data_IF_848633577850
#
_entry.id   IF_848633577850
#
_cell.length_a   1.000
_cell.length_b   1.000
_cell.length_c   1.000
_cell.angle_alpha   90.00
_cell.angle_beta   90.00
_cell.angle_gamma   90.00
#
_symmetry.space_group_name_H-M   'P 1'
#
loop_
_entity.id
_entity.type
_entity.pdbx_description
1 polymer ?
#
# COMPACT_ATOMS: atom_id res chain seq x y z
N UNK A 1 -16.07 -11.03 11.22
CA UNK A 1 -16.12 -9.08 11.19
C UNK A 1 -17.15 -9.15 9.80
N UNK A 2 -18.39 -8.56 9.50
CA UNK A 2 -19.18 -8.60 8.15
C UNK A 2 -19.25 -7.25 7.82
N UNK A 3 -19.24 -7.08 6.52
CA UNK A 3 -19.67 -5.39 5.98
C UNK A 3 -20.53 -4.67 6.77
N UNK A 4 -21.35 -4.57 7.85
CA UNK A 4 -22.09 -3.86 8.23
C UNK A 4 -21.25 -3.50 9.86
N UNK A 5 -20.26 -4.28 10.20
CA UNK A 5 -19.68 -3.93 11.39
C UNK A 5 -18.35 -3.22 10.82
N UNK A 6 -17.65 -3.29 9.56
CA UNK A 6 -17.02 -2.47 9.40
C UNK A 6 -17.00 -1.51 8.72
N UNK A 7 -18.17 -0.97 8.20
CA UNK A 7 -18.47 0.43 8.54
C UNK A 7 -18.87 0.88 9.55
N UNK A 8 -19.04 0.54 10.23
CA UNK A 8 -19.71 1.24 11.45
C UNK A 8 -18.42 1.43 12.32
N UNK A 9 -16.98 0.82 12.29
CA UNK A 9 -15.72 1.13 12.54
C UNK A 9 -15.60 1.96 11.85
N UNK A 10 -15.85 2.28 10.17
CA UNK A 10 -15.28 3.17 9.60
C UNK A 10 -15.75 4.62 9.87
N UNK A 11 -17.30 4.55 10.28
CA UNK A 11 -17.71 6.01 10.39
C UNK A 11 -17.80 6.47 11.31
N UNK A 12 -17.34 5.61 12.97
CA UNK A 12 -17.07 5.95 14.13
C UNK A 12 -16.11 6.25 14.65
N UNK A 13 -14.83 5.55 14.17
CA UNK A 13 -14.05 6.04 14.10
C UNK A 13 -12.78 6.70 12.88
N UNK A 14 -12.96 6.25 11.74
CA UNK A 14 -12.27 6.93 10.71
C UNK A 14 -12.59 7.99 10.48
N UNK A 15 -14.07 8.28 10.01
CA UNK A 15 -14.22 9.26 9.42
C UNK A 15 -14.38 10.74 10.89
N UNK A 16 -14.62 10.59 11.60
CA UNK A 16 -14.75 11.10 12.81
C UNK A 16 -13.20 12.03 13.17
N UNK A 17 -11.84 10.79 13.21
CA UNK A 17 -10.83 11.57 13.37
C UNK A 17 -10.09 11.79 12.23
N UNK A 18 -10.44 11.94 11.02
CA UNK A 18 -10.11 12.85 10.07
C UNK A 18 -10.34 13.67 9.42
N UNK A 19 -11.96 14.15 9.59
CA UNK A 19 -12.63 15.09 9.94
C UNK A 19 -11.78 16.17 10.74
N UNK A 20 -11.25 15.45 12.02
CA UNK A 20 -10.54 15.98 13.24
C UNK A 20 -8.91 16.41 12.58
N UNK A 21 -8.51 16.00 11.75
CA UNK A 21 -7.05 15.76 11.70
C UNK A 21 -6.89 17.00 10.48
N UNK A 22 -7.98 16.74 9.54
CA UNK A 22 -7.22 17.10 8.49
C UNK A 22 -8.62 17.87 7.90
N UNK A 23 -9.57 18.39 8.18
CA UNK A 23 -10.96 19.15 7.94
C UNK A 23 -11.55 18.70 6.78
N UNK A 24 -12.68 19.34 6.32
CA UNK A 24 -13.46 18.90 4.96
C UNK A 24 -12.83 18.50 3.80
N UNK A 25 -11.23 18.64 3.59
CA UNK A 25 -10.77 18.15 2.35
C UNK A 25 -9.95 16.81 2.60
N UNK A 26 -10.37 15.54 2.63
CA UNK A 26 -9.45 14.34 2.98
C UNK A 26 -9.93 13.36 2.08
N UNK A 27 -9.55 12.12 1.39
CA UNK A 27 -10.05 11.08 0.70
C UNK A 27 -9.21 10.07 1.54
N UNK A 28 -10.49 8.87 0.95
CA UNK A 28 -9.82 7.99 1.46
C UNK A 28 -8.77 7.20 0.48
N UNK A 29 -7.41 6.56 0.49
CA UNK A 29 -6.77 6.20 -0.65
C UNK A 29 -7.07 4.48 -0.20
N UNK A 30 -6.55 4.14 -1.87
CA UNK A 30 -6.61 2.43 -1.77
C UNK A 30 -6.55 1.75 -0.91
N UNK A 31 -5.62 1.84 0.19
CA UNK A 31 -4.99 0.98 1.48
C UNK A 31 -6.13 1.68 2.45
N UNK A 32 -7.22 2.30 2.06
CA UNK A 32 -7.73 2.43 3.44
C UNK A 32 -7.29 4.01 4.49
N UNK A 33 -6.11 4.33 3.89
CA UNK A 33 -5.31 5.97 4.38
C UNK A 33 -5.81 6.77 4.11
N UNK A 34 -6.10 7.88 4.95
CA UNK A 34 -6.97 8.67 5.02
C UNK A 34 -5.76 10.59 4.72
N UNK A 35 -6.02 11.16 3.64
CA UNK A 35 -5.21 12.28 3.27
C UNK A 35 -5.87 13.09 2.43
N UNK A 36 -5.14 14.26 2.58
CA UNK A 36 -5.70 15.57 2.24
C UNK A 36 -4.98 15.86 0.53
N UNK A 37 -4.06 15.27 0.51
CA UNK A 37 -3.72 15.67 -1.50
C UNK A 37 -3.75 14.07 -1.83
N UNK A 38 -3.43 14.10 -3.22
CA UNK A 38 -3.46 12.77 -3.76
C UNK A 38 -1.81 12.84 -3.18
N UNK A 39 -1.77 11.95 -2.60
CA UNK A 39 -0.35 11.81 -1.94
C UNK A 39 0.05 10.83 -3.09
N UNK A 40 1.61 11.32 -3.70
CA UNK A 40 2.56 10.69 -3.66
C UNK A 40 3.03 9.34 -3.16
N UNK A 41 2.32 9.25 -1.73
CA UNK A 41 2.26 7.79 -0.79
C UNK A 41 2.53 6.82 -1.23
N UNK A 42 2.06 6.73 -2.90
CA UNK A 42 2.14 5.37 -3.53
C UNK A 42 4.04 4.63 -3.70
N UNK A 43 4.72 5.93 -3.72
CA UNK A 43 6.30 5.16 -3.60
C UNK A 43 6.44 5.18 -1.94
N UNK A 44 5.28 5.01 -0.94
CA UNK A 44 5.45 4.72 0.44
C UNK A 44 4.76 3.58 0.80
N UNK A 45 3.71 2.84 0.04
CA UNK A 45 3.30 1.92 0.54
C UNK A 45 3.83 0.30 0.44
N UNK A 46 4.26 -0.13 1.71
CA UNK A 46 4.76 -1.66 1.20
C UNK A 46 3.81 -2.80 0.51
N UNK A 47 2.49 -2.39 0.60
CA UNK A 47 1.62 -3.40 -0.67
C UNK A 47 1.67 -2.99 -1.73
N UNK A 48 1.73 -1.77 -2.23
CA UNK A 48 2.27 -1.38 -3.85
C UNK A 48 3.82 -1.52 -4.00
N UNK A 49 4.71 -1.18 -3.35
CA UNK A 49 5.69 -2.25 -3.77
C UNK A 49 5.83 -3.52 -4.04
N UNK A 50 5.18 -3.93 -2.77
CA UNK A 50 4.84 -5.80 -2.94
C UNK A 50 4.45 -6.14 -4.60
N UNK A 51 2.82 -5.58 -4.68
CA UNK A 51 2.49 -5.59 -5.87
C UNK A 51 3.36 -5.46 -7.34
N UNK A 52 4.24 -4.29 -6.70
CA UNK A 52 5.01 -3.80 -8.29
C UNK A 52 6.00 -4.90 -8.30
N UNK A 53 6.52 -5.62 -7.04
CA UNK A 53 7.43 -6.98 -6.84
C UNK A 53 6.70 -8.12 -7.74
N UNK A 54 5.96 -8.15 -7.51
CA UNK A 54 4.90 -9.99 -7.81
C UNK A 54 4.51 -9.51 -9.53
N UNK A 55 3.92 -8.46 -10.12
CA UNK A 55 3.62 -7.95 -11.29
C UNK A 55 4.80 -8.22 -12.42
N UNK A 56 6.17 -7.51 -11.80
CA UNK A 56 7.38 -7.96 -12.26
C UNK A 56 7.87 -9.47 -12.97
N UNK A 57 7.46 -9.89 -11.14
CA UNK A 57 8.19 -11.75 -11.33
C UNK A 57 7.08 -12.51 -12.40
N UNK A 58 5.42 -12.01 -12.64
CA UNK A 58 4.75 -12.73 -13.26
C UNK A 58 4.66 -12.14 -14.77
N UNK A 59 4.99 -10.74 -15.31
CA UNK A 59 5.66 -10.33 -16.42
C UNK A 59 6.78 -11.03 -17.02
N UNK A 60 7.84 -11.65 -16.23
CA UNK A 60 9.03 -12.58 -16.39
C UNK A 60 8.54 -14.09 -16.95
N UNK A 61 7.46 -14.14 -17.04
CA UNK A 61 7.03 -15.63 -17.15
C UNK A 61 6.26 -15.31 -18.50
N UNK A 62 5.65 -14.31 -18.79
CA UNK A 62 4.82 -14.29 -20.49
C UNK A 62 3.92 -15.15 -20.14
N UNK A 63 2.80 -14.71 -19.50
CA UNK A 63 1.45 -15.61 -19.30
C UNK A 63 1.19 -15.30 -20.76
N UNK A 64 0.47 -16.25 -21.80
CA UNK A 64 -0.07 -16.37 -22.53
C UNK A 64 -1.69 -16.08 -22.73
N UNK A 65 -2.26 -16.69 -21.83
CA UNK A 65 -3.35 -16.32 -21.42
C UNK A 65 -3.91 -16.37 -19.57
N UNK A 66 -5.14 -16.51 -19.65
CA UNK A 66 -5.63 -15.83 -18.95
C UNK A 66 -5.60 -17.08 -17.11
N UNK A 67 -5.27 -17.93 -18.05
CA UNK A 67 -4.83 -19.16 -16.82
C UNK A 67 -3.66 -19.27 -16.56
N UNK A 68 -2.86 -19.11 -17.06
CA UNK A 68 -1.43 -19.02 -17.25
C UNK A 68 -1.06 -17.77 -15.91
N UNK A 69 -1.59 -16.53 -16.55
CA UNK A 69 -1.61 -15.13 -15.77
C UNK A 69 -2.15 -15.54 -14.21
N UNK A 70 -3.06 -16.31 -14.24
CA UNK A 70 -4.02 -16.55 -12.56
C UNK A 70 -3.07 -17.67 -11.91
N UNK A 71 -2.58 -18.75 -12.24
CA UNK A 71 -1.16 -19.84 -11.91
C UNK A 71 -0.11 -18.83 -11.48
N UNK A 72 0.30 -18.43 -12.93
CA UNK A 72 1.23 -17.66 -12.15
C UNK A 72 1.67 -16.45 -10.97
N UNK A 73 0.57 -15.53 -11.22
CA UNK A 73 0.01 -15.16 -9.80
C UNK A 73 0.12 -15.56 -8.45
N UNK A 74 -0.49 -16.50 -8.84
CA UNK A 74 -0.31 -17.85 -7.18
C UNK A 74 0.63 -18.32 -6.74
N UNK A 75 1.31 -18.71 -7.88
CA UNK A 75 2.94 -19.06 -7.47
C UNK A 75 3.79 -18.17 -7.17
N UNK A 76 4.24 -16.88 -7.88
CA UNK A 76 4.92 -15.47 -7.24
C UNK A 76 4.28 -15.27 -5.73
N UNK A 77 3.09 -15.19 -5.44
CA UNK A 77 2.45 -14.55 -4.50
C UNK A 77 2.99 -15.62 -3.28
N UNK A 78 2.98 -16.99 -3.50
CA UNK A 78 3.24 -18.07 -3.08
C UNK A 78 5.11 -18.09 -2.10
N UNK A 79 5.73 -17.81 -3.56
CA UNK A 79 7.54 -17.44 -3.07
C UNK A 79 7.43 -16.24 -2.40
N UNK A 80 6.37 -14.99 -2.29
CA UNK A 80 6.43 -14.15 -1.77
C UNK A 80 7.38 -15.05 0.22
N UNK A 81 8.49 -14.30 0.65
CA UNK A 81 9.01 -15.02 1.94
C UNK A 81 8.91 -14.05 2.55
N UNK A 82 8.81 -14.56 3.95
CA UNK A 82 8.46 -13.13 4.93
C UNK A 82 9.89 -12.14 5.36
N UNK A 83 10.96 -12.91 4.47
CA UNK A 83 12.23 -11.79 4.38
C UNK A 83 11.70 -10.65 3.52
N UNK A 84 10.92 -10.76 2.32
CA UNK A 84 11.05 -9.92 1.55
C UNK A 84 10.21 -8.79 2.12
N UNK A 85 8.78 -9.65 2.91
CA UNK A 85 7.83 -8.30 3.66
C UNK A 85 8.81 -8.02 4.93
N UNK A 86 9.33 -8.32 5.75
CA UNK A 86 10.19 -7.80 6.47
C UNK A 86 11.49 -6.25 5.84
N UNK A 87 11.58 -6.97 4.73
CA UNK A 87 12.62 -5.80 3.85
C UNK A 87 11.66 -4.71 3.29
N UNK A 88 10.96 -4.91 2.69
CA UNK A 88 9.75 -4.00 3.02
C UNK A 88 9.33 -2.70 3.72
N UNK A 89 9.20 -3.68 4.76
CA UNK A 89 8.64 -2.71 6.11
C UNK A 89 9.57 -1.82 6.91
N UNK A 90 10.90 -2.67 6.64
CA UNK A 90 12.17 -2.07 7.09
C UNK A 90 12.56 -0.76 6.21
N UNK A 91 12.62 -1.01 4.43
CA UNK A 91 12.45 0.00 3.81
C UNK A 91 11.44 1.29 4.34
N UNK A 92 10.47 0.85 4.75
CA UNK A 92 9.47 2.15 4.46
C UNK A 92 9.27 2.71 6.24
N UNK A 93 10.41 2.23 7.23
CA UNK A 93 10.88 2.66 8.05
C UNK A 93 11.85 3.75 7.92
N UNK A 94 12.72 3.11 7.20
CA UNK A 94 13.58 3.89 6.84
C UNK A 94 12.90 5.39 5.61
N UNK A 95 12.21 5.15 4.74
CA UNK A 95 11.61 5.71 3.68
C UNK A 95 10.75 7.40 5.14
N UNK A 96 9.99 7.10 5.88
CA UNK A 96 9.57 7.69 7.20
C UNK A 96 10.61 8.69 7.96
N UNK A 97 11.14 7.93 8.11
CA UNK A 97 12.71 8.74 8.76
C UNK A 97 13.05 9.60 7.82
N UNK A 98 13.89 9.24 6.83
CA UNK A 98 14.25 10.21 6.02
C UNK A 98 13.29 11.03 5.01
N UNK A 99 11.89 11.37 5.02
CA UNK A 99 10.87 12.02 5.00
C UNK A 99 10.54 12.92 6.05
N UNK A 100 10.99 12.76 7.49
CA UNK A 100 11.05 13.33 8.26
C UNK A 100 11.87 14.54 8.14
N UNK A 101 13.43 13.68 8.17
CA UNK A 101 14.32 14.58 7.98
C UNK A 101 14.54 15.64 7.05
N UNK A 102 14.29 15.34 5.18
CA UNK A 102 13.67 16.30 4.54
C UNK A 102 12.83 17.08 4.79
N UNK A 103 11.76 17.03 5.81
CA UNK A 103 10.42 17.78 5.85
C UNK A 103 9.46 18.20 4.42
N UNK A 104 9.83 17.05 4.16
CA UNK A 104 8.74 16.45 3.09
C UNK A 104 9.43 16.69 1.84
N UNK A 105 10.37 16.72 1.27
CA UNK A 105 10.52 17.01 0.34
C UNK A 105 11.37 16.09 -0.62
N UNK A 106 11.29 15.30 -1.93
CA UNK A 106 11.62 14.30 -2.51
C UNK A 106 12.50 13.50 -2.32
N UNK A 107 12.45 12.24 -1.21
CA UNK A 107 14.09 11.41 -1.24
C UNK A 107 13.88 10.76 -2.39
N UNK A 108 15.12 10.36 -3.05
CA UNK A 108 15.25 9.51 -3.85
C UNK A 108 15.80 8.33 -3.52
N UNK A 109 14.74 7.02 -4.73
CA UNK A 109 14.44 5.94 -4.20
C UNK A 109 15.05 5.13 -5.46
#
# INVERSE_FOLDING_TARGET
>A
MDGPHYVQILQDHLIHNTRKRFGGRWRLQQDNDPSIEPSNSSDVNPVENLWSIIKRRVEKREPTNLRELDLFLHQEWAKTVMSVLNHLVNSMKSRCLALIETKGERINY
#
